data_IF_988883393653
#
_entry.id   IF_988883393653
#
_cell.length_a   1.000
_cell.length_b   1.000
_cell.length_c   1.000
_cell.angle_alpha   90.00
_cell.angle_beta   90.00
_cell.angle_gamma   90.00
#
_symmetry.space_group_name_H-M   'P 1'
#
loop_
_entity.id
_entity.type
_entity.pdbx_description
1 polymer ?
#
# COMPACT_ATOMS: atom_id res chain seq x y z
N UNK A 1 -8.29 -5.12 14.64
CA UNK A 1 -7.91 -4.30 14.02
C UNK A 1 -8.65 -4.23 12.59
N UNK A 2 -9.35 -3.72 11.97
CA UNK A 2 -9.79 -4.13 10.51
C UNK A 2 -8.52 -3.49 9.59
N UNK A 3 -8.52 -4.32 8.61
CA UNK A 3 -7.11 -3.86 7.61
C UNK A 3 -7.00 -4.54 6.72
N UNK A 4 -6.00 -4.36 5.66
CA UNK A 4 -5.44 -4.96 4.49
C UNK A 4 -3.64 -4.81 4.52
N UNK A 5 -3.46 -5.83 5.07
CA UNK A 5 -1.63 -5.94 4.47
C UNK A 5 -1.18 -6.87 3.78
N UNK A 6 -0.39 -6.41 2.77
CA UNK A 6 0.65 -7.20 1.95
C UNK A 6 1.57 -7.10 1.48
N UNK A 7 2.03 -8.19 1.30
CA UNK A 7 4.00 -8.11 0.51
C UNK A 7 3.17 -8.18 -0.72
N UNK A 8 2.58 -8.64 -1.32
CA UNK A 8 2.26 -8.60 -2.75
C UNK A 8 1.76 -6.70 -3.50
N UNK A 9 2.24 -6.54 -4.94
CA UNK A 9 2.45 -5.50 -5.23
C UNK A 9 0.74 -5.69 -6.32
N UNK A 10 -0.23 -4.89 -5.42
CA UNK A 10 -1.74 -5.30 -5.88
C UNK A 10 -2.16 -3.63 -6.77
N UNK A 11 -3.17 -3.29 -7.38
CA UNK A 11 -3.76 -2.38 -7.53
C UNK A 11 -4.88 -1.67 -5.72
N UNK A 12 -4.51 -1.49 -5.24
CA UNK A 12 -5.09 -0.71 -4.04
C UNK A 12 -6.28 0.22 -4.20
N UNK A 13 -7.88 0.11 -3.96
CA UNK A 13 -8.79 1.10 -4.08
C UNK A 13 -9.54 1.17 -2.88
N UNK A 14 -9.95 2.89 -2.42
CA UNK A 14 -10.21 3.20 -1.60
C UNK A 14 -11.50 2.46 -0.67
N UNK A 15 -12.14 1.84 -1.78
CA UNK A 15 -12.88 0.92 -0.98
C UNK A 15 -12.54 -0.78 -1.18
N UNK A 16 -11.43 -0.90 -1.45
CA UNK A 16 -10.71 -2.25 -0.93
C UNK A 16 -11.66 -2.95 -0.11
N UNK A 17 -11.93 -4.43 0.23
CA UNK A 17 -12.63 -4.65 1.12
C UNK A 17 -11.25 -5.19 2.42
N UNK A 18 -12.02 -4.76 3.79
CA UNK A 18 -10.93 -5.10 4.96
C UNK A 18 -11.20 -5.99 5.59
N UNK A 19 -10.15 -6.86 6.38
CA UNK A 19 -10.35 -7.83 6.78
C UNK A 19 -10.03 -7.85 8.09
N UNK A 20 -10.03 -8.88 9.62
CA UNK A 20 -8.79 -8.50 10.13
C UNK A 20 -8.03 -8.50 10.01
N UNK A 21 -6.78 -7.60 10.36
CA UNK A 21 -5.10 -7.68 9.88
C UNK A 21 -4.53 -8.78 10.49
N UNK A 22 -3.91 -9.52 9.87
CA UNK A 22 -3.18 -10.97 10.17
C UNK A 22 -2.18 -10.65 11.24
N UNK A 23 -1.60 -11.64 12.12
CA UNK A 23 -1.18 -11.60 13.35
C UNK A 23 0.66 -11.74 12.84
N UNK A 24 0.88 -12.36 11.58
CA UNK A 24 1.73 -12.48 10.72
C UNK A 24 2.04 -12.32 9.71
N UNK A 25 2.46 -11.87 8.46
CA UNK A 25 2.88 -11.85 7.42
C UNK A 25 4.19 -12.03 6.96
N UNK A 26 4.19 -12.77 6.05
CA UNK A 26 5.57 -13.18 5.48
C UNK A 26 5.71 -12.98 3.98
N UNK A 27 7.33 -12.23 3.87
CA UNK A 27 7.58 -11.64 2.79
C UNK A 27 9.23 -12.16 2.34
N UNK A 28 9.66 -12.02 1.47
CA UNK A 28 10.79 -12.41 0.84
C UNK A 28 11.23 -11.26 0.29
N UNK A 29 12.93 -10.61 0.42
CA UNK A 29 13.80 -9.82 -0.83
C UNK A 29 15.22 -10.66 -0.98
N UNK A 30 15.32 -10.38 -2.28
CA UNK A 30 16.78 -10.51 -2.66
C UNK A 30 17.83 -9.93 -1.81
N UNK A 31 18.84 -10.32 -1.45
CA UNK A 31 20.24 -9.64 -1.01
C UNK A 31 20.20 -8.23 -1.53
N UNK A 32 20.15 -7.48 -0.85
CA UNK A 32 20.25 -5.58 -0.75
C UNK A 32 19.02 -5.23 -1.82
N UNK A 33 17.54 -5.97 -1.95
CA UNK A 33 16.30 -6.10 -2.34
C UNK A 33 15.97 -4.88 -1.03
N UNK A 34 14.49 -4.52 -1.84
CA UNK A 34 13.84 -3.94 -0.58
C UNK A 34 12.39 -5.00 -0.55
N UNK A 35 12.13 -5.09 0.63
CA UNK A 35 10.76 -5.35 0.87
C UNK A 35 9.57 -4.40 0.95
N UNK A 36 8.58 -4.03 0.32
CA UNK A 36 7.48 -3.50 0.12
C UNK A 36 6.51 -4.18 0.51
N UNK A 37 5.48 -3.30 1.32
CA UNK A 37 4.33 -3.59 2.12
C UNK A 37 3.07 -2.58 1.75
N UNK A 38 1.84 -3.36 1.65
CA UNK A 38 1.06 -2.51 1.65
C UNK A 38 0.10 -2.63 2.56
N UNK A 39 -0.78 -1.33 3.28
CA UNK A 39 -1.19 -1.22 4.04
C UNK A 39 -2.70 -0.42 4.07
N UNK A 40 -3.88 -0.53 4.23
CA UNK A 40 -5.04 -0.41 4.51
C UNK A 40 -5.45 -0.81 6.06
N UNK A 41 -6.06 0.36 6.26
CA UNK A 41 -6.88 0.23 8.04
C UNK A 41 -7.93 1.24 8.22
N UNK A 42 -8.91 0.62 9.14
CA UNK A 42 -9.99 1.79 9.57
C UNK A 42 -8.91 2.49 10.26
N UNK A 43 -9.26 3.69 10.79
CA UNK A 43 -9.41 4.92 11.28
C UNK A 43 -10.02 5.92 11.80
N UNK A 44 -10.81 5.89 12.79
CA UNK A 44 -12.05 7.04 13.74
C UNK A 44 -10.94 8.09 13.66
N UNK A 45 -9.79 8.14 13.68
CA UNK A 45 -9.35 9.15 14.45
C UNK A 45 -8.85 10.15 12.52
N UNK A 46 -8.28 11.08 13.16
CA UNK A 46 -7.84 12.30 11.59
C UNK A 46 -6.84 11.35 10.91
N UNK A 47 -5.82 11.03 12.41
CA UNK A 47 -4.32 9.96 11.87
C UNK A 47 -4.31 9.18 12.23
N UNK A 48 -3.66 7.93 12.07
CA UNK A 48 -3.36 6.81 12.19
C UNK A 48 -1.94 6.72 12.30
N UNK A 49 -1.04 5.98 13.02
CA UNK A 49 0.57 5.77 13.11
C UNK A 49 0.87 4.80 12.33
N UNK A 50 2.45 4.08 12.09
CA UNK A 50 2.68 2.98 12.05
C UNK A 50 4.09 3.07 12.40
N UNK A 51 4.47 1.73 13.04
CA UNK A 51 6.29 1.61 13.52
C UNK A 51 6.64 0.62 13.60
N UNK A 52 7.63 0.39 13.25
CA UNK A 52 8.46 -1.05 12.86
C UNK A 52 9.86 -1.17 13.76
N UNK A 53 9.74 -1.92 14.63
CA UNK A 53 11.23 -2.16 15.24
C UNK A 53 12.35 -3.03 14.33
N UNK A 54 12.94 -2.65 13.27
CA UNK A 54 13.41 -3.35 12.36
C UNK A 54 15.18 -3.14 12.31
N UNK A 55 15.70 -3.90 13.29
CA UNK A 55 17.29 -3.50 13.40
C UNK A 55 17.78 -4.22 12.22
N UNK A 56 19.10 -3.26 11.78
CA UNK A 56 19.53 -3.65 10.32
C UNK A 56 18.81 -3.09 9.31
N UNK A 57 17.59 -2.36 9.11
CA UNK A 57 17.13 -2.41 8.12
C UNK A 57 16.74 -0.38 8.58
N UNK A 58 16.55 0.24 7.31
CA UNK A 58 16.26 1.80 7.03
C UNK A 58 14.19 1.57 7.25
N UNK A 59 13.68 1.56 7.49
CA UNK A 59 12.45 2.07 7.04
C UNK A 59 11.36 3.08 6.39
N UNK A 60 11.13 3.06 5.47
CA UNK A 60 10.61 4.33 4.74
C UNK A 60 9.02 4.07 4.92
N UNK A 61 8.08 5.15 5.14
CA UNK A 61 6.98 5.35 5.15
C UNK A 61 6.59 6.15 4.54
N UNK A 62 5.36 5.67 3.50
CA UNK A 62 4.83 6.86 2.49
C UNK A 62 3.01 6.47 2.76
N UNK A 63 2.46 7.64 2.28
CA UNK A 63 0.52 7.60 2.16
C UNK A 63 0.69 7.24 0.82
N UNK A 64 -0.19 6.38 0.59
CA UNK A 64 -0.76 6.36 -0.82
C UNK A 64 -1.70 7.12 -1.04
N UNK A 65 -1.42 7.85 -1.94
CA UNK A 65 -2.60 8.78 -2.13
C UNK A 65 -3.76 8.41 -3.52
N UNK A 66 -4.71 8.84 -2.88
CA UNK A 66 -5.69 8.57 -3.87
C UNK A 66 -5.79 9.94 -5.57
N UNK A 67 -5.78 8.67 -6.48
CA UNK A 67 -5.88 9.35 -7.91
C UNK A 67 -6.81 8.68 -8.93
N UNK A 68 -7.10 9.86 -9.46
CA UNK A 68 -8.90 9.62 -10.11
C UNK A 68 -8.47 9.22 -11.14
N UNK A 69 -8.96 7.98 -11.75
CA UNK A 69 -8.93 7.20 -13.31
C UNK A 69 -10.33 7.66 -13.63
N UNK A 70 -10.49 8.75 -14.93
CA UNK A 70 -12.03 9.12 -15.19
C UNK A 70 -12.62 8.27 -16.55
N UNK A 71 -11.47 7.70 -16.88
CA UNK A 71 -11.76 7.01 -18.32
C UNK A 71 -10.74 5.61 -18.21
N UNK A 72 -11.60 4.73 -19.20
CA UNK A 72 -10.52 3.66 -19.45
C UNK A 72 -10.13 3.51 -21.15
N UNK A 73 -8.64 3.57 -21.16
CA UNK A 73 -8.01 3.46 -22.63
C UNK A 73 -7.89 2.36 -23.01
N UNK A 74 -8.11 2.15 -24.60
CA UNK A 74 -7.94 0.44 -25.42
C UNK A 74 -6.65 0.57 -25.32
N UNK A 75 -6.13 -0.79 -25.68
CA UNK A 75 -5.02 -0.66 -26.82
C UNK A 75 -4.84 -0.32 -28.02
N UNK A 76 -5.87 0.25 -28.50
CA UNK A 76 -5.56 1.05 -29.83
C UNK A 76 -5.51 2.47 -29.91
N UNK A 77 -4.38 2.52 -30.70
CA UNK A 77 -3.89 3.65 -31.50
C UNK A 77 -4.51 3.92 -32.31
N UNK A 78 -4.92 5.27 -32.85
CA UNK A 78 -5.76 5.56 -34.25
C UNK A 78 -4.88 5.71 -35.31
N UNK A 79 -5.17 5.68 -36.42
CA UNK A 79 -4.13 5.74 -37.34
C UNK A 79 -3.44 7.26 -37.39
N UNK A 80 -4.13 8.29 -36.73
CA UNK A 80 -3.19 9.08 -35.86
C UNK A 80 -1.85 8.97 -35.36
N UNK A 81 -2.43 8.48 -34.26
CA UNK A 81 -1.55 8.23 -33.15
C UNK A 81 -2.17 8.43 -31.96
N UNK A 82 -3.12 8.81 -31.84
CA UNK A 82 -3.86 9.35 -30.62
C UNK A 82 -4.77 8.11 -29.98
N UNK A 83 -4.41 8.09 -28.23
CA UNK A 83 -4.75 7.19 -27.71
C UNK A 83 -6.32 7.06 -27.71
N UNK A 84 -7.05 5.83 -28.21
CA UNK A 84 -8.71 5.55 -28.16
C UNK A 84 -9.25 5.51 -26.68
N UNK A 85 -9.59 6.65 -26.72
CA UNK A 85 -10.75 6.45 -25.33
C UNK A 85 -12.17 5.42 -25.31
N UNK A 86 -12.14 4.75 -24.35
CA UNK A 86 -13.22 3.36 -24.26
C UNK A 86 -13.99 4.36 -23.26
N UNK A 87 -15.15 4.96 -23.39
CA UNK A 87 -15.48 5.69 -22.11
C UNK A 87 -17.02 4.50 -21.74
N UNK A 88 -17.40 3.66 -22.88
CA UNK A 88 -18.83 2.79 -22.49
C UNK A 88 -17.98 1.52 -22.31
N UNK A 89 -17.16 1.42 -22.79
CA UNK A 89 -16.61 -0.53 -22.80
C UNK A 89 -15.83 -0.64 -21.97
N UNK A 90 -15.70 -1.60 -20.43
CA UNK A 90 -14.47 -2.15 -20.03
C UNK A 90 -13.60 -2.92 -20.89
N UNK A 91 -12.52 -3.15 -21.17
CA UNK A 91 -11.60 -4.14 -21.72
C UNK A 91 -11.39 -5.43 -20.96
N UNK A 92 -11.67 -6.51 -21.23
CA UNK A 92 -11.09 -7.64 -20.66
C UNK A 92 -10.24 -7.63 -19.63
N UNK A 93 -9.08 -6.88 -20.24
CA UNK A 93 -8.17 -6.85 -19.62
C UNK A 93 -8.04 -5.52 -18.17
N UNK A 94 -8.66 -5.15 -18.10
CA UNK A 94 -8.85 -4.27 -17.10
C UNK A 94 -9.52 -4.56 -15.84
N UNK A 95 -8.67 -3.57 -14.49
CA UNK A 95 -9.55 -4.81 -13.24
C UNK A 95 -10.57 -3.78 -13.12
N UNK A 96 -11.21 -2.69 -13.31
CA UNK A 96 -11.71 -1.71 -13.23
C UNK A 96 -12.27 -0.81 -14.67
N UNK A 97 -13.89 -0.73 -14.10
CA UNK A 97 -14.16 0.18 -15.09
C UNK A 97 -14.56 1.70 -14.93
N UNK A 98 -13.67 2.61 -15.41
CA UNK A 98 -14.03 3.84 -14.93
C UNK A 98 -15.59 4.89 -14.86
N UNK A 99 -15.44 5.78 -14.06
CA UNK A 99 -14.86 6.35 -13.26
C UNK A 99 -14.93 5.76 -12.03
N UNK A 100 -13.46 5.60 -11.41
CA UNK A 100 -12.80 5.38 -9.82
C UNK A 100 -11.97 6.09 -9.33
N UNK A 101 -11.48 5.68 -8.53
CA UNK A 101 -10.16 6.02 -7.33
C UNK A 101 -9.33 4.92 -7.08
N UNK A 102 -7.70 5.12 -7.53
CA UNK A 102 -6.70 4.05 -7.56
C UNK A 102 -5.91 4.64 -5.90
N UNK A 103 -5.29 4.11 -5.46
CA UNK A 103 -4.33 4.32 -4.23
C UNK A 103 -2.90 3.80 -4.89
N UNK A 104 -1.96 5.27 -5.55
CA UNK A 104 -0.84 5.04 -6.47
C UNK A 104 0.14 5.74 -6.28
N UNK A 105 -0.13 7.44 -5.87
CA UNK A 105 0.84 7.90 -5.92
C UNK A 105 1.76 7.96 -4.60
N UNK A 106 2.92 7.77 -4.33
CA UNK A 106 3.56 7.90 -3.26
C UNK A 106 4.11 9.14 -2.24
N UNK A 107 3.23 9.60 -1.14
CA UNK A 107 3.64 10.84 -0.29
C UNK A 107 4.89 10.29 0.82
N UNK A 108 6.07 10.94 0.96
CA UNK A 108 6.88 10.36 2.03
C UNK A 108 6.42 10.91 3.35
N UNK A 109 6.13 10.24 4.35
CA UNK A 109 5.88 10.14 5.53
C UNK A 109 7.21 10.00 6.86
N UNK A 110 7.68 11.16 7.43
CA UNK A 110 8.93 11.13 7.95
C UNK A 110 8.85 10.66 9.37
N UNK A 111 7.28 10.41 9.26
CA UNK A 111 7.02 10.39 11.43
C UNK A 111 6.26 9.30 11.43
N UNK A 112 5.93 8.45 10.37
CA UNK A 112 5.30 7.70 10.42
C UNK A 112 3.52 7.81 10.57
N UNK A 113 3.05 9.07 10.65
CA UNK A 113 1.71 9.73 10.90
C UNK A 113 1.24 9.56 9.37
N UNK A 114 -0.17 8.77 9.59
CA UNK A 114 -0.80 8.58 8.49
C UNK A 114 -2.07 9.36 8.07
N UNK A 115 -2.05 10.44 7.16
CA UNK A 115 -3.53 11.07 7.66
C UNK A 115 -4.70 10.33 7.33
N UNK A 116 -6.18 10.36 7.84
CA UNK A 116 -7.37 9.74 7.75
C UNK A 116 -7.97 10.40 6.31
N UNK A 117 -8.18 9.53 5.24
CA UNK A 117 -9.36 10.12 4.35
C UNK A 117 -10.38 8.98 4.18
N UNK A 118 -11.43 9.73 4.54
CA UNK A 118 -12.87 8.61 4.49
C UNK A 118 -12.54 7.82 5.61
N UNK A 119 -12.02 7.77 7.32
CA UNK A 119 -12.47 6.91 7.96
C UNK A 119 -11.58 5.96 7.95
N UNK A 120 -10.13 5.54 6.55
CA UNK A 120 -8.90 5.11 6.67
C UNK A 120 -7.32 5.44 6.38
N UNK A 121 -6.58 4.75 6.66
CA UNK A 121 -5.29 5.10 6.58
C UNK A 121 -4.78 4.31 5.33
N UNK A 122 -4.06 5.21 4.37
CA UNK A 122 -3.71 4.39 3.14
C UNK A 122 -1.88 4.41 3.10
N UNK A 123 -1.22 3.50 3.23
CA UNK A 123 0.07 3.37 3.91
C UNK A 123 0.99 2.29 2.75
N UNK A 124 2.09 2.65 2.50
CA UNK A 124 3.47 1.91 2.07
C UNK A 124 4.42 1.95 2.93
N UNK A 125 4.63 1.27 2.95
CA UNK A 125 6.07 0.68 3.45
C UNK A 125 7.48 0.17 3.18
N UNK A 126 8.47 0.35 3.07
CA UNK A 126 9.53 0.03 2.80
C UNK A 126 10.60 -0.37 3.43
N UNK A 127 11.30 -1.84 3.30
CA UNK A 127 12.54 -2.07 4.56
C UNK A 127 13.06 -2.06 3.77
N UNK A 128 14.21 -1.46 3.91
CA UNK A 128 15.54 -1.68 3.31
C UNK A 128 16.73 -1.72 3.84
N UNK A 129 17.29 -2.80 3.57
CA UNK A 129 18.44 -3.82 4.49
C UNK A 129 19.19 -2.45 4.47
N UNK A 130 20.30 -2.44 5.79
CA UNK A 130 21.54 -1.67 5.78
C UNK A 130 22.37 -2.41 4.98
N UNK A 131 23.40 -1.89 4.20
CA UNK A 131 24.77 -2.19 3.99
C UNK A 131 25.51 -3.14 5.07
N UNK A 132 25.74 -4.45 4.27
CA UNK A 132 26.07 -5.96 5.34
C UNK A 132 25.26 -6.48 6.27
N UNK A 133 24.10 -6.50 5.50
CA UNK A 133 23.21 -7.15 6.67
C UNK A 133 23.29 -8.56 5.86
N UNK A 134 23.63 -9.72 6.74
CA UNK A 134 23.64 -10.91 6.43
C UNK A 134 22.33 -11.60 5.62
N UNK A 135 22.20 -12.35 4.83
CA UNK A 135 21.43 -13.23 4.57
C UNK A 135 20.92 -13.91 5.62
N UNK A 136 19.33 -14.03 6.45
CA UNK A 136 18.28 -14.97 7.16
C UNK A 136 17.57 -14.41 7.17
N UNK A 137 16.69 -14.75 8.26
CA UNK A 137 15.24 -15.02 8.47
C UNK A 137 15.48 -13.53 9.93
N UNK A 138 14.40 -12.32 9.61
CA UNK A 138 14.37 -11.25 10.52
C UNK A 138 12.89 -11.47 11.01
N UNK A 139 12.61 -11.17 12.38
CA UNK A 139 10.91 -11.02 13.03
C UNK A 139 11.05 -9.50 13.12
N UNK A 140 10.40 -8.73 12.70
CA UNK A 140 9.86 -7.48 12.44
C UNK A 140 8.70 -6.92 13.39
N UNK A 141 8.48 -6.59 14.11
CA UNK A 141 7.49 -6.05 14.89
C UNK A 141 6.83 -4.54 14.03
N UNK A 142 6.16 -5.08 13.50
CA UNK A 142 4.93 -4.12 13.28
C UNK A 142 3.78 -3.41 13.75
N UNK A 143 3.47 -1.95 14.71
CA UNK A 143 2.79 -2.02 15.58
C UNK A 143 2.14 -0.77 14.68
N UNK A 144 0.56 -0.88 14.42
CA UNK A 144 -0.46 -0.04 14.01
C UNK A 144 -0.97 0.49 14.85
N UNK A 145 -1.60 2.19 14.94
CA UNK A 145 -2.42 2.75 15.62
C UNK A 145 -3.47 3.44 14.89
N UNK A 146 -4.50 3.23 15.34
CA UNK A 146 -6.10 4.59 14.71
C UNK A 146 -6.74 4.64 16.40
N UNK A 147 -6.61 5.76 16.69
CA UNK A 147 -7.21 6.48 17.74
C UNK A 147 -6.29 5.49 19.09
N UNK A 148 -7.20 5.05 19.82
CA UNK A 148 -7.25 4.33 20.83
C UNK A 148 -6.70 2.31 20.56
N UNK A 149 -7.36 2.42 19.29
CA UNK A 149 -6.90 0.89 18.94
C UNK A 149 -5.69 0.76 18.27
N UNK A 150 -4.76 -0.14 18.77
CA UNK A 150 -3.33 -0.90 18.89
C UNK A 150 -3.19 -2.61 17.74
N UNK A 151 -2.43 -2.74 17.06
CA UNK A 151 -2.48 -3.89 16.67
C UNK A 151 -1.13 -3.93 16.44
N UNK A 152 -0.59 -5.29 16.48
CA UNK A 152 0.59 -5.87 16.44
C UNK A 152 0.61 -6.87 15.31
N UNK A 153 1.75 -6.41 14.36
CA UNK A 153 1.55 -8.04 13.18
C UNK A 153 3.31 -8.10 13.05
N UNK A 154 3.30 -9.26 13.36
CA UNK A 154 5.33 -9.71 13.44
C UNK A 154 5.28 -9.75 11.29
N UNK A 155 6.28 -9.31 10.74
CA UNK A 155 6.42 -9.41 9.38
C UNK A 155 7.86 -10.30 9.43
N UNK A 156 7.80 -11.55 8.66
CA UNK A 156 8.92 -12.41 9.05
C UNK A 156 9.04 -13.03 7.21
#
# INVERSE_FOLDING_TARGET
MNGYLSAKTEFLFPDTPLSLLPETLHTAAARNGKAGLQLLFECPAEAGRVEAEAPGFDVEFYQLVKVPVDYNTGNGVDQGGAMVLLPETCPDYAIRKAPFWVLDCLRPLPDGGIPAEDGRCCAYLCLVPRAGLPAGHYEIPLTIRAGELTHTCILD
#
